data_IF_195245427265
#
_entry.id   IF_195245427265
#
_cell.length_a   1.000
_cell.length_b   1.000
_cell.length_c   1.000
_cell.angle_alpha   90.00
_cell.angle_beta   90.00
_cell.angle_gamma   90.00
#
_symmetry.space_group_name_H-M   'P 1'
#
loop_
_entity.id
_entity.type
_entity.pdbx_description
1 polymer ?
#
# COMPACT_ATOMS: atom_id res chain seq x y z
N UNK A 1 0.62 51.59 -19.95
CA UNK A 1 1.34 52.31 -21.56
C UNK A 1 1.33 51.02 -22.16
N UNK A 2 1.61 51.56 -23.37
CA UNK A 2 1.38 50.86 -24.75
C UNK A 2 2.40 49.15 -24.06
N UNK A 3 1.71 48.30 -24.46
CA UNK A 3 1.05 48.06 -26.30
C UNK A 3 2.15 47.31 -27.29
N UNK A 4 2.19 46.00 -26.90
CA UNK A 4 2.61 45.12 -28.18
C UNK A 4 2.22 43.91 -27.42
N UNK A 5 1.27 42.89 -27.90
CA UNK A 5 1.34 42.45 -29.51
C UNK A 5 2.19 41.33 -30.18
N UNK A 6 1.49 40.25 -30.39
CA UNK A 6 1.85 39.95 -31.22
C UNK A 6 3.81 38.95 -31.82
N UNK A 7 3.76 37.65 -31.56
CA UNK A 7 3.91 37.40 -33.35
C UNK A 7 3.84 35.85 -32.79
N UNK A 8 2.24 35.51 -33.38
CA UNK A 8 2.23 33.65 -33.90
C UNK A 8 3.63 33.28 -34.55
N UNK A 9 3.68 32.53 -34.59
CA UNK A 9 5.26 31.24 -35.18
C UNK A 9 3.67 30.05 -35.62
N UNK A 10 3.13 29.60 -36.83
CA UNK A 10 2.77 28.29 -37.05
C UNK A 10 3.53 27.42 -37.96
N UNK A 11 3.96 26.80 -37.32
CA UNK A 11 4.63 25.67 -37.69
C UNK A 11 3.81 24.33 -38.01
N UNK A 12 3.03 24.18 -39.40
CA UNK A 12 2.20 22.74 -39.44
C UNK A 12 3.01 21.70 -40.76
N UNK A 13 2.67 20.99 -40.29
CA UNK A 13 3.46 19.39 -41.23
C UNK A 13 4.03 18.98 -39.84
N UNK A 14 4.03 17.38 -39.75
CA UNK A 14 3.27 16.34 -40.97
C UNK A 14 2.66 15.40 -40.25
N UNK A 15 1.62 15.19 -40.57
CA UNK A 15 0.54 13.65 -40.40
C UNK A 15 1.01 12.88 -41.41
N UNK A 16 1.36 11.50 -40.18
CA UNK A 16 1.78 10.43 -41.11
C UNK A 16 0.88 9.38 -39.99
N UNK A 17 -0.04 9.14 -40.90
CA UNK A 17 -1.02 8.21 -40.49
C UNK A 17 -1.09 7.13 -41.12
N UNK A 18 0.15 6.15 -40.75
CA UNK A 18 0.23 4.64 -41.13
C UNK A 18 -1.18 4.06 -40.81
N UNK A 19 -2.66 3.76 -41.03
CA UNK A 19 -3.21 3.06 -40.51
C UNK A 19 -3.64 2.08 -41.97
N UNK A 20 -3.23 0.75 -41.30
CA UNK A 20 -3.47 -0.15 -41.90
C UNK A 20 -3.16 -1.39 -41.20
N UNK A 21 -4.16 -2.51 -40.28
CA UNK A 21 -3.59 -3.26 -39.65
C UNK A 21 -4.71 -3.80 -38.55
N UNK A 22 -5.71 -4.07 -38.69
CA UNK A 22 -6.92 -5.12 -38.15
C UNK A 22 -8.06 -5.61 -38.79
N UNK A 23 -7.65 -6.65 -39.23
CA UNK A 23 -8.75 -7.74 -39.54
C UNK A 23 -8.53 -9.05 -39.37
N UNK A 24 -8.76 -9.58 -37.89
CA UNK A 24 -8.58 -10.66 -37.74
C UNK A 24 -10.25 -11.82 -37.29
N UNK A 25 -10.23 -12.99 -37.99
CA UNK A 25 -11.27 -12.82 -37.97
C UNK A 25 -11.23 -14.40 -36.24
N UNK A 26 -12.41 -14.01 -35.08
CA UNK A 26 -12.47 -15.41 -34.66
C UNK A 26 -13.51 -16.35 -35.16
N UNK A 27 -12.91 -17.69 -34.45
CA UNK A 27 -13.63 -18.93 -34.01
C UNK A 27 -12.59 -19.68 -33.02
N UNK A 28 -13.05 -20.15 -31.23
CA UNK A 28 -14.18 -20.57 -30.97
C UNK A 28 -13.35 -22.56 -31.46
N UNK A 29 -13.16 -22.97 -30.12
CA UNK A 29 -13.44 -24.55 -30.45
C UNK A 29 -13.20 -24.97 -28.52
N UNK A 30 -14.27 -25.49 -28.17
CA UNK A 30 -14.50 -25.96 -26.67
C UNK A 30 -15.04 -27.14 -26.74
N UNK A 31 -14.09 -28.09 -26.48
CA UNK A 31 -14.78 -29.49 -26.40
C UNK A 31 -13.55 -30.16 -25.66
N UNK A 32 -13.36 -31.16 -24.74
CA UNK A 32 -14.49 -31.84 -24.15
C UNK A 32 -14.08 -32.57 -23.14
N UNK A 33 -14.92 -33.33 -21.71
CA UNK A 33 -15.21 -33.41 -20.64
C UNK A 33 -13.63 -34.44 -19.71
N UNK A 34 -13.49 -33.96 -18.57
CA UNK A 34 -13.10 -35.03 -17.72
C UNK A 34 -14.37 -35.14 -16.43
N UNK A 35 -15.26 -36.47 -16.61
CA UNK A 35 -15.96 -36.69 -15.83
C UNK A 35 -15.89 -38.71 -15.58
N UNK A 36 -15.46 -38.57 -13.87
CA UNK A 36 -15.52 -39.67 -13.31
C UNK A 36 -15.54 -39.42 -11.99
N UNK A 37 -16.71 -39.39 -11.22
CA UNK A 37 -17.40 -40.28 -10.21
C UNK A 37 -16.73 -41.10 -9.62
N UNK A 38 -16.59 -40.64 -7.75
CA UNK A 38 -16.34 -42.16 -7.25
C UNK A 38 -18.00 -40.93 -5.94
N UNK A 39 -18.85 -42.06 -5.86
CA UNK A 39 -19.66 -41.60 -4.96
C UNK A 39 -19.39 -41.73 -3.49
N UNK A 40 -19.72 -41.45 -2.85
CA UNK A 40 -20.21 -41.90 -1.66
C UNK A 40 -21.19 -41.43 -0.77
N UNK A 41 -22.18 -42.21 -0.27
CA UNK A 41 -23.80 -42.08 -0.35
C UNK A 41 -23.96 -41.69 1.61
N UNK A 42 -25.09 -41.12 1.83
CA UNK A 42 -25.36 -40.68 3.67
C UNK A 42 -26.27 -41.36 3.77
N UNK A 43 -26.44 -41.80 5.06
CA UNK A 43 -27.05 -42.33 5.89
C UNK A 43 -26.21 -41.33 7.24
N UNK A 44 -27.34 -40.65 8.35
CA UNK A 44 -28.34 -40.39 9.31
C UNK A 44 -28.60 -40.78 10.56
N UNK A 45 -29.05 -39.77 11.26
CA UNK A 45 -29.92 -40.23 12.80
C UNK A 45 -29.52 -40.10 13.65
N UNK A 46 -29.85 -39.57 14.55
CA UNK A 46 -30.11 -39.69 16.25
C UNK A 46 -29.13 -39.75 17.68
N UNK A 47 -28.94 -38.50 17.95
CA UNK A 47 -29.19 -38.21 19.27
C UNK A 47 -28.98 -39.34 20.33
N UNK A 48 -28.46 -39.21 21.40
CA UNK A 48 -28.85 -39.35 22.88
C UNK A 48 -27.79 -38.54 23.88
N UNK A 49 -28.16 -37.45 24.50
CA UNK A 49 -28.93 -36.62 25.55
C UNK A 49 -28.02 -37.72 26.42
N UNK A 50 -27.24 -36.59 27.87
CA UNK A 50 -27.35 -37.19 28.55
C UNK A 50 -26.36 -35.43 29.46
N UNK A 51 -27.33 -35.41 31.18
CA UNK A 51 -27.12 -33.97 31.64
C UNK A 51 -26.54 -34.32 32.84
N UNK A 52 -26.02 -33.18 33.42
CA UNK A 52 -26.12 -33.00 34.79
C UNK A 52 -26.11 -31.20 35.19
N UNK A 53 -26.77 -30.92 36.14
CA UNK A 53 -27.28 -29.30 36.60
C UNK A 53 -26.50 -29.20 38.11
N UNK A 54 -25.61 -28.26 38.33
CA UNK A 54 -26.28 -27.50 39.78
C UNK A 54 -25.47 -26.09 39.15
N UNK A 55 -26.25 -24.61 39.58
CA UNK A 55 -27.38 -24.47 40.51
C UNK A 55 -26.18 -24.54 41.91
N UNK A 56 -26.72 -22.83 42.65
CA UNK A 56 -27.22 -21.55 42.28
C UNK A 56 -25.40 -21.10 42.46
N UNK A 57 -25.58 -19.67 43.27
CA UNK A 57 -26.65 -18.55 43.37
C UNK A 57 -26.20 -17.01 43.18
N UNK A 58 -26.96 -16.23 43.42
CA UNK A 58 -27.03 -14.47 43.65
C UNK A 58 -26.16 -13.88 44.20
N UNK A 59 -25.75 -12.57 44.21
CA UNK A 59 -25.87 -11.58 44.93
C UNK A 59 -25.76 -10.52 43.99
N UNK A 60 -26.79 -9.31 44.53
CA UNK A 60 -26.10 -8.02 44.06
C UNK A 60 -26.05 -7.36 45.14
N UNK A 61 -25.19 -6.52 45.42
CA UNK A 61 -25.49 -4.83 46.36
C UNK A 61 -24.42 -3.76 45.56
N UNK A 62 -25.10 -2.76 45.65
CA UNK A 62 -24.40 -1.66 44.77
C UNK A 62 -24.41 -0.51 46.24
N UNK A 63 -23.05 -0.36 46.58
CA UNK A 63 -23.17 1.33 47.61
C UNK A 63 -22.45 2.23 47.16
N UNK A 64 -22.71 3.52 47.25
CA UNK A 64 -22.00 4.74 46.66
C UNK A 64 -21.73 5.47 47.92
N UNK A 65 -20.24 6.07 47.71
CA UNK A 65 -19.26 7.01 48.23
C UNK A 65 -18.52 7.59 47.99
N UNK A 66 -18.37 9.04 46.68
CA UNK A 66 -18.58 10.06 47.12
C UNK A 66 -17.71 10.64 47.81
N UNK A 67 -17.30 12.03 46.62
CA UNK A 67 -16.21 12.91 47.11
C UNK A 67 -14.57 12.84 47.27
N UNK A 68 -13.76 13.26 46.44
CA UNK A 68 -13.09 14.58 46.62
C UNK A 68 -12.26 14.91 45.74
N UNK A 69 -12.03 16.21 44.99
CA UNK A 69 -10.89 17.02 44.72
C UNK A 69 -9.30 17.18 44.73
N UNK A 70 -8.80 17.15 43.80
CA UNK A 70 -7.73 18.12 43.68
C UNK A 70 -6.59 17.35 42.36
N UNK A 71 -6.81 17.59 41.26
CA UNK A 71 -5.87 19.84 40.83
C UNK A 71 -4.52 19.17 40.53
N UNK A 72 -4.12 20.35 39.81
CA UNK A 72 -2.57 20.25 39.42
C UNK A 72 -1.38 19.97 40.09
N UNK A 73 -0.60 19.38 39.56
CA UNK A 73 0.27 20.53 39.18
C UNK A 73 1.19 19.86 37.94
N UNK A 74 1.85 20.19 36.85
CA UNK A 74 2.24 19.27 35.79
C UNK A 74 3.66 20.39 35.88
N UNK A 75 4.83 19.80 34.87
CA UNK A 75 6.20 20.35 34.19
C UNK A 75 6.90 19.34 34.01
N UNK A 76 7.31 19.65 33.02
CA UNK A 76 8.59 19.24 31.92
C UNK A 76 9.47 17.63 32.52
N UNK A 77 8.73 16.51 32.22
CA UNK A 77 9.95 15.54 31.56
C UNK A 77 10.43 16.02 29.93
N UNK A 78 11.47 15.97 29.44
CA UNK A 78 11.98 16.52 28.52
C UNK A 78 11.64 15.80 27.45
N UNK A 79 11.17 16.52 26.16
CA UNK A 79 10.99 15.88 24.60
C UNK A 79 12.91 15.73 24.37
N UNK A 80 12.87 13.94 24.08
CA UNK A 80 14.19 13.39 23.67
C UNK A 80 14.48 14.13 22.67
N UNK A 81 15.39 14.66 22.08
CA UNK A 81 15.95 15.23 20.98
C UNK A 81 15.62 14.39 19.74
N UNK A 82 14.94 13.46 19.63
CA UNK A 82 14.40 12.61 18.35
C UNK A 82 15.31 13.58 17.03
N UNK A 83 16.87 12.86 16.99
CA UNK A 83 17.24 13.56 15.80
C UNK A 83 16.47 13.19 14.65
N UNK A 84 16.03 14.22 14.09
CA UNK A 84 15.58 13.76 12.46
C UNK A 84 16.73 13.68 11.62
N UNK A 85 17.07 12.46 11.59
CA UNK A 85 18.61 11.94 10.57
C UNK A 85 18.04 12.39 9.08
N UNK A 86 19.37 13.01 8.49
CA UNK A 86 19.11 13.44 7.42
C UNK A 86 18.95 12.41 6.07
N UNK A 87 18.16 12.53 5.29
CA UNK A 87 17.16 11.20 5.22
C UNK A 87 18.28 10.25 3.89
N UNK A 88 18.06 8.96 4.59
CA UNK A 88 19.29 8.05 4.03
C UNK A 88 18.73 7.71 2.63
N UNK A 89 19.32 8.26 1.62
CA UNK A 89 19.51 8.51 -0.23
C UNK A 89 20.88 7.75 -0.13
N UNK A 90 21.97 8.53 -0.13
CA UNK A 90 23.19 7.88 -0.52
C UNK A 90 23.51 6.28 0.09
N UNK A 91 22.85 5.55 0.40
CA UNK A 91 23.11 4.26 0.75
C UNK A 91 21.38 3.48 0.98
N UNK A 92 20.71 4.06 0.12
CA UNK A 92 19.52 3.02 0.26
C UNK A 92 19.38 1.90 -0.31
N UNK A 93 18.58 0.45 -0.09
CA UNK A 93 18.59 -0.75 -0.77
C UNK A 93 17.92 -0.89 -1.99
N UNK A 94 18.51 -1.52 -2.96
CA UNK A 94 18.53 -2.13 -3.72
C UNK A 94 16.41 -2.83 -3.71
N UNK A 95 15.15 -2.03 -4.89
CA UNK A 95 13.88 -2.45 -4.60
C UNK A 95 14.15 -3.61 -5.27
N UNK A 96 13.61 -4.97 -4.81
CA UNK A 96 13.53 -6.37 -4.94
C UNK A 96 12.89 -6.87 -4.93
N UNK A 97 12.04 -8.04 -5.71
CA UNK A 97 10.92 -9.04 -5.37
C UNK A 97 11.59 -10.21 -4.06
N UNK A 98 10.58 -9.85 -2.88
CA UNK A 98 10.84 -10.55 -1.41
C UNK A 98 11.86 -9.86 -0.62
N UNK A 99 11.71 -8.17 -0.80
CA UNK A 99 12.35 -7.34 0.41
C UNK A 99 11.33 -6.43 0.65
N UNK A 100 11.47 -6.10 1.29
CA UNK A 100 10.27 -5.22 2.42
C UNK A 100 11.23 -4.68 4.01
N UNK A 101 10.77 -3.25 4.08
CA UNK A 101 11.06 -2.32 5.25
C UNK A 101 10.37 -2.83 6.37
N UNK A 102 11.29 -2.18 7.54
CA UNK A 102 10.40 -2.54 8.46
C UNK A 102 9.14 -1.65 8.29
N UNK A 103 8.20 -2.24 9.62
CA UNK A 103 7.19 -1.41 9.69
C UNK A 103 7.54 0.06 10.23
N UNK A 104 6.80 1.28 9.71
CA UNK A 104 7.04 2.61 10.32
C UNK A 104 6.17 3.07 10.82
N UNK A 105 6.55 3.69 12.13
CA UNK A 105 5.99 4.17 12.87
C UNK A 105 5.40 5.35 12.08
N UNK A 106 4.50 6.92 13.02
CA UNK A 106 4.15 7.85 12.18
C UNK A 106 5.49 8.99 12.14
N UNK A 107 5.72 9.50 10.89
CA UNK A 107 6.66 10.06 10.55
C UNK A 107 8.34 9.68 10.33
N UNK A 108 8.15 8.09 10.34
CA UNK A 108 9.33 7.35 10.09
C UNK A 108 9.02 7.10 8.63
N UNK A 109 10.59 7.22 8.06
CA UNK A 109 10.98 7.03 6.18
C UNK A 109 11.33 5.63 6.24
N UNK A 110 10.95 5.20 5.00
CA UNK A 110 12.00 4.37 4.29
C UNK A 110 12.57 4.63 2.91
N UNK A 111 13.55 4.05 1.94
CA UNK A 111 14.38 4.30 0.91
C UNK A 111 14.83 3.03 0.08
N UNK A 112 14.28 3.15 -1.08
CA UNK A 112 14.29 2.18 -2.09
C UNK A 112 14.73 2.63 -3.71
N UNK A 113 16.02 2.33 -4.25
CA UNK A 113 16.88 2.56 -5.26
C UNK A 113 16.41 1.74 -6.33
N UNK A 114 16.04 2.00 -7.63
CA UNK A 114 15.18 1.09 -8.54
C UNK A 114 16.67 0.94 -10.10
N UNK A 115 17.11 0.37 -9.49
CA UNK A 115 18.19 0.02 -10.55
C UNK A 115 18.05 -0.70 -11.99
N UNK A 116 16.86 -1.74 -11.67
CA UNK A 116 16.98 -2.39 -12.95
C UNK A 116 15.32 -2.29 -13.38
N UNK A 117 15.18 -2.06 -14.96
CA UNK A 117 14.16 -1.77 -15.66
C UNK A 117 12.57 -3.19 -15.67
N UNK A 118 11.63 -2.76 -15.51
CA UNK A 118 10.70 -2.89 -15.07
C UNK A 118 9.46 -2.78 -14.60
N UNK A 119 8.25 -3.32 -14.02
CA UNK A 119 7.13 -3.59 -13.06
C UNK A 119 7.75 -4.13 -11.78
N UNK A 120 6.83 -2.99 -10.66
CA UNK A 120 7.85 -3.29 -9.40
C UNK A 120 5.81 -3.48 -8.71
N UNK A 121 5.40 -3.85 -8.20
CA UNK A 121 4.51 -4.38 -7.52
C UNK A 121 4.99 -4.21 -5.84
N UNK A 122 4.87 -2.67 -5.37
CA UNK A 122 4.95 -2.30 -4.25
C UNK A 122 3.66 -2.71 -3.09
N UNK A 123 3.53 -3.37 -1.91
CA UNK A 123 2.56 -3.54 -1.26
C UNK A 123 2.82 -3.62 0.62
N UNK A 124 1.69 -2.88 1.25
CA UNK A 124 2.35 -3.53 2.55
C UNK A 124 1.79 -4.86 3.17
N UNK A 125 2.73 -5.36 4.24
CA UNK A 125 3.04 -6.44 4.52
C UNK A 125 1.36 -7.01 5.47
N UNK A 126 1.08 -6.46 6.46
CA UNK A 126 -0.21 -6.38 7.27
C UNK A 126 -0.91 -6.23 6.77
N UNK A 127 -1.83 -5.79 5.43
CA UNK A 127 -2.48 -5.12 4.59
C UNK A 127 -2.29 -5.36 3.50
N UNK A 128 -2.78 -6.26 2.83
CA UNK A 128 -1.80 -6.67 1.67
C UNK A 128 -2.82 -5.97 -0.03
N UNK A 129 -4.11 -4.99 0.31
CA UNK A 129 -4.78 -4.38 -0.38
C UNK A 129 -4.15 -3.02 -0.85
N UNK A 130 -3.68 -2.51 0.45
CA UNK A 130 -2.37 -1.32 0.30
C UNK A 130 -1.34 -1.51 -0.79
N UNK A 131 -1.44 -1.20 -2.24
CA UNK A 131 -0.82 -1.39 -3.50
C UNK A 131 -0.32 -0.29 -4.25
N UNK A 132 0.84 -0.29 -4.83
CA UNK A 132 0.58 0.79 -6.14
C UNK A 132 2.16 0.40 -6.65
N UNK A 133 1.91 0.55 -7.71
CA UNK A 133 2.95 0.06 -9.16
C UNK A 133 3.86 1.22 -9.39
N UNK A 134 5.41 0.73 -9.57
CA UNK A 134 6.35 1.34 -9.57
C UNK A 134 6.80 0.84 -11.14
N UNK A 135 7.01 1.52 -12.26
CA UNK A 135 7.41 1.36 -13.62
C UNK A 135 8.65 2.18 -13.85
N UNK A 136 9.66 1.35 -14.27
CA UNK A 136 11.27 1.72 -14.25
C UNK A 136 11.47 1.69 -15.61
N UNK A 137 11.47 2.55 -16.60
CA UNK A 137 11.51 2.91 -18.45
C UNK A 137 13.01 3.47 -18.70
N UNK A 138 13.32 2.72 -19.70
CA UNK A 138 14.55 3.67 -20.43
C UNK A 138 14.07 4.62 -20.65
N UNK A 139 14.26 6.04 -20.73
CA UNK A 139 14.05 7.01 -21.11
C UNK A 139 12.84 8.06 -20.24
N UNK A 140 12.61 7.31 -19.11
CA UNK A 140 11.36 8.22 -18.58
C UNK A 140 12.21 9.64 -17.76
N UNK A 141 11.69 10.34 -16.72
CA UNK A 141 12.62 11.67 -16.39
C UNK A 141 13.02 10.90 -15.05
N UNK A 142 14.90 11.02 -14.82
CA UNK A 142 15.66 10.58 -14.62
C UNK A 142 15.23 12.25 -13.26
N UNK A 143 15.12 11.57 -11.58
CA UNK A 143 14.87 12.49 -10.55
C UNK A 143 15.86 11.53 -9.65
N UNK A 144 16.46 12.46 -8.70
CA UNK A 144 17.40 11.75 -7.51
C UNK A 144 16.82 11.09 -6.74
N UNK A 145 15.62 11.60 -6.43
CA UNK A 145 14.92 11.11 -5.34
C UNK A 145 12.98 12.03 -5.67
N UNK A 146 12.02 10.71 -5.26
CA UNK A 146 10.75 11.53 -5.34
C UNK A 146 10.62 10.59 -3.43
N UNK A 147 9.63 11.85 -3.19
CA UNK A 147 8.47 11.68 -2.12
C UNK A 147 7.67 11.02 -1.90
N UNK A 148 7.29 9.93 -1.37
CA UNK A 148 5.77 9.46 -1.62
C UNK A 148 5.06 9.32 -0.20
N UNK A 149 3.81 9.77 0.25
CA UNK A 149 3.63 9.71 1.60
C UNK A 149 2.14 8.61 1.70
N UNK A 150 2.25 7.71 2.75
CA UNK A 150 1.33 6.47 3.26
C UNK A 150 0.41 7.20 3.90
N UNK A 151 -0.32 7.53 3.89
CA UNK A 151 -1.79 8.23 4.67
C UNK A 151 -3.01 7.86 4.42
N UNK A 152 -4.14 7.89 4.90
CA UNK A 152 -5.20 7.54 4.66
C UNK A 152 -5.61 5.98 4.75
N UNK A 153 -4.48 5.30 4.87
CA UNK A 153 -4.57 3.58 4.71
C UNK A 153 -4.66 3.30 2.84
N UNK A 154 -3.66 4.27 2.27
CA UNK A 154 -3.52 4.28 0.64
C UNK A 154 -1.71 4.96 0.83
N UNK A 155 -0.98 4.12 -0.34
CA UNK A 155 0.12 4.72 -0.86
C UNK A 155 -0.37 5.97 -1.80
N UNK A 156 -0.05 7.31 -1.26
CA UNK A 156 -0.05 8.57 -2.16
C UNK A 156 -0.53 8.67 -3.57
N UNK A 157 0.79 7.74 -4.47
CA UNK A 157 0.26 7.40 -5.82
C UNK A 157 0.05 6.11 -6.20
N UNK A 158 -0.93 5.92 -7.15
CA UNK A 158 -1.10 4.90 -7.53
C UNK A 158 -0.42 3.99 -8.25
N UNK A 159 0.34 4.59 -9.09
CA UNK A 159 1.28 4.24 -10.63
C UNK A 159 2.22 5.44 -10.23
N UNK A 160 3.76 5.17 -10.45
CA UNK A 160 4.64 6.22 -10.72
C UNK A 160 5.76 5.48 -11.80
N UNK A 161 6.29 6.43 -12.55
CA UNK A 161 7.07 5.89 -13.74
C UNK A 161 8.55 6.87 -13.54
N UNK A 162 9.32 6.20 -13.83
CA UNK A 162 11.14 6.30 -13.39
C UNK A 162 11.78 5.50 -14.21
N UNK A 163 13.15 6.71 -14.18
CA UNK A 163 14.19 5.86 -14.93
C UNK A 163 14.77 5.45 -13.92
N UNK A 164 16.18 4.05 -14.28
CA UNK A 164 16.95 3.46 -13.72
C UNK A 164 17.73 4.37 -12.57
N UNK A 165 17.96 3.96 -11.55
CA UNK A 165 18.90 4.77 -10.37
C UNK A 165 18.00 5.59 -9.93
N UNK A 166 16.95 5.98 -9.74
CA UNK A 166 15.68 7.19 -9.12
C UNK A 166 15.55 6.37 -8.20
N UNK A 167 15.68 6.96 -6.51
CA UNK A 167 15.65 6.51 -5.32
C UNK A 167 13.99 6.99 -4.64
N UNK A 168 13.23 6.57 -4.31
CA UNK A 168 11.69 6.36 -3.93
C UNK A 168 12.01 6.68 -2.29
N UNK A 169 11.49 7.53 -1.86
CA UNK A 169 11.64 7.49 0.02
C UNK A 169 10.05 8.00 0.40
N UNK A 170 9.63 6.34 0.78
CA UNK A 170 8.06 6.28 1.72
C UNK A 170 8.23 6.96 3.20
N UNK A 171 7.14 8.20 3.44
CA UNK A 171 7.08 8.29 4.50
C UNK A 171 5.38 8.31 5.24
N UNK A 172 5.70 7.46 6.44
CA UNK A 172 4.16 7.36 7.20
C UNK A 172 3.45 8.26 7.96
N UNK A 173 2.62 8.91 7.17
CA UNK A 173 1.54 10.06 7.31
C UNK A 173 0.54 9.32 8.39
N UNK A 174 0.26 8.16 8.63
CA UNK A 174 -0.74 7.46 9.75
C UNK A 174 -0.30 7.38 10.89
N UNK A 175 -1.47 6.84 11.71
CA UNK A 175 -0.88 6.81 12.88
C UNK A 175 -0.57 5.19 13.38
N UNK A 176 -0.62 4.16 12.02
CA UNK A 176 -1.13 3.01 12.34
C UNK A 176 0.56 2.60 11.48
N UNK A 177 1.31 1.73 11.68
CA UNK A 177 2.33 1.61 11.21
C UNK A 177 2.54 0.11 10.11
N UNK A 178 2.56 1.12 8.92
CA UNK A 178 2.86 0.47 7.79
C UNK A 178 4.17 0.30 6.80
N UNK A 179 4.41 -0.46 6.01
CA UNK A 179 6.13 -0.90 5.64
C UNK A 179 6.16 -0.63 4.34
N UNK A 180 7.04 -0.89 3.08
CA UNK A 180 7.50 -1.06 1.59
C UNK A 180 7.52 -2.08 1.22
N UNK A 181 7.00 -3.22 0.90
CA UNK A 181 7.57 -4.53 0.52
C UNK A 181 7.26 -4.50 -1.15
N UNK A 182 7.90 -5.86 -1.76
CA UNK A 182 7.89 -6.11 -3.27
C UNK A 182 7.45 -7.53 -3.35
N UNK A 183 6.64 -7.79 -4.26
CA UNK A 183 6.33 -8.99 -5.02
C UNK A 183 7.26 -9.48 -6.15
#
# INVERSE_FOLDING_TARGET
MINKKFSFILAAGVLSLAACGQEQPVAEESTEPMAEEQENTAEETTTEEETTTEEETTTEEAATEEETTTEEEATTEEPAEETAEEPVVENAPEAKSGTASNLLSNGETTSFVFNETGEFSVFCEPHPVMQMTVLVEDGAEAMDNIEVDIADYEFGEETITVAPGTTIVWTNQDQVQHNVAFE
#
